data_IF_423933176861
#
_entry.id   IF_423933176861
#
_cell.length_a   1.000
_cell.length_b   1.000
_cell.length_c   1.000
_cell.angle_alpha   90.00
_cell.angle_beta   90.00
_cell.angle_gamma   90.00
#
_symmetry.space_group_name_H-M   'P 1'
#
loop_
_entity.id
_entity.type
_entity.pdbx_description
1 polymer ?
#
# COMPACT_ATOMS: atom_id res chain seq x y z
N UNK A 1 -23.39 6.46 3.94
CA UNK A 1 -22.19 7.20 3.07
C UNK A 1 -21.14 6.44 2.87
N UNK A 2 -20.72 5.90 1.49
CA UNK A 2 -19.29 5.26 1.52
C UNK A 2 -18.85 5.87 1.06
N UNK A 3 -17.43 5.54 1.40
CA UNK A 3 -16.11 6.25 0.91
C UNK A 3 -15.30 5.52 0.01
N UNK A 4 -14.59 5.09 -0.74
CA UNK A 4 -13.79 4.85 -1.39
C UNK A 4 -12.50 5.83 -1.77
N UNK A 5 -11.24 5.04 -1.32
CA UNK A 5 -9.82 5.68 -1.17
C UNK A 5 -9.18 5.62 -2.45
N UNK A 6 -8.41 6.62 -3.09
CA UNK A 6 -8.03 6.30 -4.44
C UNK A 6 -6.58 5.61 -4.11
N UNK A 7 -6.66 4.71 -4.27
CA UNK A 7 -5.30 3.51 -4.43
C UNK A 7 -5.01 2.62 -5.57
N UNK A 8 -3.83 2.48 -6.14
CA UNK A 8 -3.53 1.04 -6.68
C UNK A 8 -3.05 1.64 -8.12
N UNK A 9 -2.96 3.03 -8.27
CA UNK A 9 -2.18 3.87 -9.46
C UNK A 9 -1.08 3.45 -10.19
N UNK A 10 -0.33 2.89 -9.13
CA UNK A 10 1.03 2.30 -9.57
C UNK A 10 1.05 0.98 -10.51
N UNK A 11 -0.12 0.37 -10.61
CA UNK A 11 -0.56 -0.67 -11.64
C UNK A 11 -0.69 -0.09 -13.17
N UNK A 12 -0.86 1.51 -13.25
CA UNK A 12 -0.91 2.16 -14.38
C UNK A 12 0.81 2.56 -14.89
N UNK A 13 1.58 2.47 -14.11
CA UNK A 13 3.14 3.08 -15.05
C UNK A 13 3.28 1.91 -15.62
N UNK A 14 2.72 1.04 -16.47
CA UNK A 14 3.45 0.25 -17.25
C UNK A 14 2.74 0.87 -18.58
N UNK A 15 1.08 1.26 -18.72
CA UNK A 15 0.95 1.69 -20.05
C UNK A 15 0.59 3.36 -20.09
N UNK A 16 1.67 4.08 -20.17
CA UNK A 16 1.52 5.69 -20.18
C UNK A 16 1.11 6.27 -21.02
N UNK A 17 0.88 5.48 -22.45
CA UNK A 17 0.49 5.76 -23.85
C UNK A 17 -0.99 5.83 -23.89
N UNK A 18 -1.59 4.61 -23.16
CA UNK A 18 -3.45 4.85 -23.79
C UNK A 18 -3.85 4.83 -21.75
N UNK A 19 -4.05 6.00 -21.23
CA UNK A 19 -4.28 5.86 -20.04
C UNK A 19 -5.95 5.74 -20.28
N UNK A 20 -6.16 4.63 -19.36
CA UNK A 20 -7.59 4.23 -19.32
C UNK A 20 -8.50 5.09 -18.68
N UNK A 21 -9.77 5.65 -18.42
CA UNK A 21 -10.64 6.41 -17.86
C UNK A 21 -10.96 5.86 -16.62
N UNK A 22 -11.99 6.63 -16.05
CA UNK A 22 -12.70 5.95 -14.67
C UNK A 22 -14.28 5.91 -15.03
N UNK A 23 -14.46 4.63 -15.34
CA UNK A 23 -15.87 4.11 -15.72
C UNK A 23 -16.70 4.58 -14.29
N UNK A 24 -17.64 4.20 -14.89
CA UNK A 24 -18.93 4.08 -14.10
C UNK A 24 -19.44 5.03 -12.75
N UNK A 25 -19.06 6.48 -13.52
CA UNK A 25 -19.26 7.47 -12.49
C UNK A 25 -20.52 7.94 -12.07
N UNK A 26 -21.75 7.05 -12.73
CA UNK A 26 -22.98 7.37 -12.39
C UNK A 26 -23.32 6.44 -11.31
N UNK A 27 -22.47 5.42 -10.91
CA UNK A 27 -22.61 4.91 -9.68
C UNK A 27 -22.37 5.81 -8.58
N UNK A 28 -21.61 6.45 -8.83
CA UNK A 28 -21.67 7.42 -7.62
C UNK A 28 -22.44 8.21 -7.24
N UNK A 29 -23.18 9.25 -8.09
CA UNK A 29 -24.84 9.51 -7.94
C UNK A 29 -25.72 8.61 -7.49
N UNK A 30 -26.00 7.65 -7.92
CA UNK A 30 -26.88 6.33 -7.69
C UNK A 30 -26.65 6.17 -6.36
N UNK A 31 -25.39 5.47 -5.84
CA UNK A 31 -24.88 4.86 -4.55
C UNK A 31 -24.37 6.22 -3.72
N UNK A 32 -24.57 7.58 -3.67
CA UNK A 32 -23.96 8.16 -2.98
C UNK A 32 -22.36 8.13 -2.44
N UNK A 33 -21.70 7.82 -3.38
CA UNK A 33 -19.97 7.49 -3.35
C UNK A 33 -19.33 8.51 -2.82
N UNK A 34 -18.48 8.62 -1.39
CA UNK A 34 -17.28 9.58 -1.99
C UNK A 34 -16.16 9.16 -2.33
N UNK A 35 -15.36 9.53 -3.29
CA UNK A 35 -14.07 9.46 -3.76
C UNK A 35 -13.18 10.29 -3.25
N UNK A 36 -11.75 9.68 -2.28
CA UNK A 36 -10.63 10.50 -1.52
C UNK A 36 -9.57 10.23 -1.92
N UNK A 37 -9.05 11.23 -2.00
CA UNK A 37 -7.21 10.42 -2.02
C UNK A 37 -6.54 10.50 -0.81
N UNK A 38 -5.49 10.30 0.19
CA UNK A 38 -4.87 10.60 0.71
C UNK A 38 -3.33 10.18 0.22
N UNK A 39 -2.66 11.19 0.82
CA UNK A 39 -1.50 11.24 0.87
C UNK A 39 -0.21 10.73 2.43
N UNK A 40 0.39 9.82 2.43
CA UNK A 40 0.73 9.47 4.31
C UNK A 40 1.31 10.85 3.95
N UNK A 41 2.07 11.45 3.69
CA UNK A 41 3.35 12.73 4.32
C UNK A 41 2.06 13.83 4.51
N UNK A 42 0.75 13.94 4.44
CA UNK A 42 0.02 15.04 5.00
C UNK A 42 -0.37 15.06 6.41
N UNK A 43 0.10 13.68 6.92
CA UNK A 43 -0.33 12.65 8.32
C UNK A 43 0.65 12.51 9.07
N UNK A 44 2.34 12.80 8.63
CA UNK A 44 3.16 12.70 9.43
C UNK A 44 2.96 13.28 10.62
N UNK A 45 2.48 14.30 10.79
CA UNK A 45 2.45 14.91 12.31
C UNK A 45 1.26 14.39 13.20
N UNK A 46 0.70 13.11 12.57
CA UNK A 46 0.32 12.06 13.60
C UNK A 46 1.11 10.76 14.30
N UNK A 47 1.79 10.53 13.29
CA UNK A 47 2.87 9.71 13.32
C UNK A 47 3.57 9.11 15.03
N UNK A 48 3.94 10.29 16.15
CA UNK A 48 3.92 9.72 17.46
C UNK A 48 2.72 8.88 18.16
N UNK A 49 1.65 9.81 17.72
CA UNK A 49 -0.11 8.89 18.43
C UNK A 49 -0.41 7.30 17.62
N UNK A 50 0.38 7.44 16.33
CA UNK A 50 0.26 6.37 15.86
C UNK A 50 1.06 5.10 16.18
N UNK A 51 2.68 5.66 16.51
CA UNK A 51 3.38 4.18 17.05
C UNK A 51 3.06 3.81 18.55
N UNK A 52 2.53 5.25 19.02
CA UNK A 52 1.84 4.37 20.60
C UNK A 52 0.95 4.06 20.49
N UNK A 53 0.04 3.60 19.75
CA UNK A 53 -0.89 3.06 19.75
C UNK A 53 -0.77 1.57 18.97
N UNK A 54 -0.33 1.40 17.71
CA UNK A 54 0.42 0.18 17.13
C UNK A 54 1.17 -0.64 17.71
N UNK A 55 2.28 -0.09 18.65
CA UNK A 55 2.89 -1.03 19.64
C UNK A 55 1.85 -1.76 21.16
N UNK A 56 0.96 -1.12 21.05
CA UNK A 56 0.23 -1.74 22.09
C UNK A 56 -0.24 -3.16 21.30
N UNK A 57 -0.72 -2.38 20.27
CA UNK A 57 -1.80 -3.71 19.73
C UNK A 57 -0.56 -5.03 18.95
N UNK A 58 0.10 -4.50 18.61
CA UNK A 58 1.31 -5.78 18.55
C UNK A 58 1.63 -6.27 19.92
N UNK A 59 2.38 -5.63 20.66
CA UNK A 59 2.33 -6.46 22.20
C UNK A 59 0.97 -7.11 22.43
N UNK A 60 0.00 -6.91 22.15
CA UNK A 60 -1.91 -7.69 22.49
C UNK A 60 -1.89 -8.62 21.80
N UNK A 61 -1.10 -8.90 20.36
CA UNK A 61 -1.11 -9.76 19.51
C UNK A 61 -2.54 -9.32 18.49
N UNK A 62 -3.01 -8.22 18.66
CA UNK A 62 -4.27 -7.56 18.26
C UNK A 62 -3.77 -7.85 16.64
N UNK A 63 -2.41 -7.68 16.19
CA UNK A 63 -1.95 -7.25 14.98
C UNK A 63 -0.80 -8.30 14.32
N UNK A 64 -1.61 -8.92 13.58
CA UNK A 64 -0.54 -9.93 12.44
C UNK A 64 0.09 -9.29 11.55
N UNK A 65 1.48 -9.06 11.53
CA UNK A 65 2.32 -8.84 10.38
C UNK A 65 2.89 -9.56 9.47
N UNK A 66 2.71 -9.49 8.04
CA UNK A 66 2.99 -10.47 7.23
C UNK A 66 3.89 -10.00 6.15
N UNK A 67 5.32 -10.50 6.21
CA UNK A 67 6.35 -9.79 5.81
C UNK A 67 6.94 -10.92 4.50
N UNK A 68 7.02 -10.69 3.38
CA UNK A 68 8.19 -11.54 2.27
C UNK A 68 9.19 -10.93 2.33
N UNK A 69 10.57 -11.52 2.46
CA UNK A 69 11.70 -11.40 3.24
C UNK A 69 12.38 -11.78 1.88
N UNK A 70 13.02 -11.24 1.22
CA UNK A 70 14.52 -11.66 -0.01
C UNK A 70 16.16 -11.45 0.87
N UNK A 71 16.35 -12.17 0.62
CA UNK A 71 18.25 -12.21 1.52
C UNK A 71 19.03 -11.46 0.38
N UNK A 72 19.72 -10.68 0.47
CA UNK A 72 21.09 -10.12 -0.45
C UNK A 72 20.40 -9.00 -1.04
N UNK A 73 21.20 -7.89 -1.48
CA UNK A 73 20.81 -6.91 -1.73
C UNK A 73 20.52 -7.04 -3.39
N UNK A 74 21.10 -8.28 -3.55
CA UNK A 74 21.48 -8.43 -4.91
C UNK A 74 19.95 -9.10 -5.60
N UNK A 75 19.02 -9.32 -4.79
CA UNK A 75 17.75 -9.66 -5.00
C UNK A 75 16.79 -8.72 -5.02
N UNK A 76 17.15 -7.58 -4.52
CA UNK A 76 16.41 -6.44 -4.53
C UNK A 76 15.46 -5.77 -6.02
N UNK A 77 16.32 -6.13 -7.08
CA UNK A 77 15.86 -5.75 -8.51
C UNK A 77 14.69 -6.33 -8.51
N UNK A 78 15.10 -7.88 -8.42
CA UNK A 78 13.87 -9.04 -8.77
C UNK A 78 12.72 -9.09 -7.53
N UNK A 79 13.07 -8.85 -6.50
CA UNK A 79 11.89 -8.47 -5.72
C UNK A 79 11.07 -7.91 -5.72
N UNK A 80 11.71 -6.31 -6.62
CA UNK A 80 10.75 -4.87 -6.84
C UNK A 80 10.13 -5.66 -8.28
N UNK A 81 10.61 -6.26 -9.30
CA UNK A 81 9.63 -6.43 -10.43
C UNK A 81 8.54 -7.27 -9.61
N UNK A 82 8.86 -8.44 -8.71
CA UNK A 82 7.85 -9.44 -8.45
C UNK A 82 6.66 -8.60 -7.57
N UNK A 83 7.14 -7.31 -7.18
CA UNK A 83 6.30 -6.67 -6.51
C UNK A 83 4.53 -6.05 -7.79
N UNK A 84 5.75 -5.81 -8.38
CA UNK A 84 4.60 -5.00 -9.56
C UNK A 84 3.79 -6.41 -10.57
N UNK A 85 4.16 -7.85 -10.50
CA UNK A 85 3.35 -8.49 -10.69
C UNK A 85 2.72 -9.64 -9.68
N UNK A 86 2.70 -8.96 -8.15
CA UNK A 86 1.97 -9.69 -7.43
C UNK A 86 2.37 -10.89 -6.52
N UNK A 87 3.72 -11.02 -6.74
CA UNK A 87 4.55 -12.16 -6.24
C UNK A 87 4.59 -12.27 -5.15
N UNK A 88 4.90 -11.33 -4.29
CA UNK A 88 5.05 -10.73 -2.43
C UNK A 88 3.83 -11.13 -2.15
N UNK A 89 3.91 -11.92 -0.76
CA UNK A 89 3.04 -12.25 0.20
C UNK A 89 2.99 -11.27 1.59
N UNK A 90 2.40 -10.02 1.62
CA UNK A 90 2.77 -9.30 2.46
C UNK A 90 3.69 -8.07 2.13
N UNK A 91 3.97 -7.64 2.81
CA UNK A 91 5.24 -6.62 3.43
C UNK A 91 6.67 -7.10 2.63
N UNK A 92 7.01 -6.75 0.67
CA UNK A 92 8.23 -6.80 1.23
C UNK A 92 9.03 -6.21 1.32
N UNK A 93 10.53 -6.66 1.89
CA UNK A 93 11.58 -6.90 2.70
C UNK A 93 12.53 -7.45 1.86
N UNK A 94 13.77 -6.59 1.97
CA UNK A 94 15.26 -6.64 1.23
C UNK A 94 16.01 -7.09 3.10
N UNK A 95 16.46 -8.09 3.28
CA UNK A 95 17.65 -8.40 4.48
C UNK A 95 18.91 -8.26 3.83
N UNK A 96 20.20 -7.17 3.92
CA UNK A 96 20.88 -6.98 3.55
C UNK A 96 21.89 -7.55 4.09
N UNK A 97 21.43 -7.27 5.44
CA UNK A 97 22.98 -7.89 6.43
C UNK A 97 22.29 -8.27 7.52
N UNK A 98 22.26 -9.41 7.93
CA UNK A 98 22.01 -9.80 9.68
C UNK A 98 23.22 -8.93 10.49
N UNK A 99 22.37 -8.19 11.63
CA UNK A 99 22.97 -7.54 13.04
C UNK A 99 23.81 -9.10 13.75
#
# INVERSE_FOLDING_TARGET
MVVFFVCGMISRYHNLDEPEGVHNLMSFIVKRIRMEDFVVSDYFHLFPKFLELMREHIKEGKLVYVEDISEGLENAPAALVGLFHGKNIGKQVVLVSKE
#
